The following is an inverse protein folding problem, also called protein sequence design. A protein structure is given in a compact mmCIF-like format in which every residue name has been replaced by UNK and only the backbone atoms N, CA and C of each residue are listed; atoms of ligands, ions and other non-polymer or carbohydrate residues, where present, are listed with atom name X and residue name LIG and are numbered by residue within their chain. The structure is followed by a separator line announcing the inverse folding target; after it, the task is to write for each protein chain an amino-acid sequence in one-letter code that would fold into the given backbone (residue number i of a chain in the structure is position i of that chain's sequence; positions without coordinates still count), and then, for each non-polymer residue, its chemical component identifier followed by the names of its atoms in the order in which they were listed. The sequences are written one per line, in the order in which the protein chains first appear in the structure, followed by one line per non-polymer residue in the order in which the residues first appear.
data_IF_008578306246
#
_entry.id   IF_008578306246
#
_cell.length_a   1.000
_cell.length_b   1.000
_cell.length_c   1.000
_cell.angle_alpha   90.00
_cell.angle_beta   90.00
_cell.angle_gamma   90.00
#
_symmetry.space_group_name_H-M   'P 1'
#
loop_
_entity.id
_entity.type
_entity.pdbx_description
1 polymer ?
#
# COMPACT_ATOMS: atom_id res chain seq x y z
N UNK A 1 14.25 0.15 -18.35
CA UNK A 1 12.46 0.22 -18.48
C UNK A 1 12.18 -1.11 -18.17
N UNK A 2 12.10 -1.59 -17.07
CA UNK A 2 11.74 -2.81 -16.50
C UNK A 2 10.46 -3.37 -16.89
N UNK A 3 11.16 -5.05 -17.68
CA UNK A 3 9.98 -5.68 -17.93
C UNK A 3 8.65 -5.79 -17.08
N UNK A 4 7.20 -5.92 -17.92
CA UNK A 4 6.42 -6.12 -17.01
C UNK A 4 5.96 -7.64 -17.35
N UNK A 5 5.64 -8.06 -16.03
CA UNK A 5 5.58 -9.90 -15.29
C UNK A 5 4.50 -9.83 -15.22
N UNK A 6 3.60 -10.90 -15.42
CA UNK A 6 2.19 -11.30 -15.12
C UNK A 6 2.62 -12.33 -14.78
N UNK A 7 1.93 -12.92 -13.44
CA UNK A 7 1.66 -13.92 -13.00
C UNK A 7 0.56 -13.86 -11.88
N UNK A 8 -0.49 -14.72 -11.96
CA UNK A 8 -2.18 -14.32 -11.24
C UNK A 8 -2.05 -15.35 -10.40
N UNK A 9 -1.01 -15.97 -9.94
CA UNK A 9 -0.75 -16.65 -8.49
C UNK A 9 0.06 -15.58 -7.59
N UNK A 10 0.35 -14.72 -8.00
CA UNK A 10 0.95 -13.61 -6.56
C UNK A 10 0.64 -12.24 -7.18
N UNK A 11 0.23 -11.42 -5.59
CA UNK A 11 0.48 -10.12 -5.74
C UNK A 11 1.83 -9.20 -6.25
N UNK A 12 1.89 -8.65 -6.76
CA UNK A 12 3.48 -8.10 -6.68
C UNK A 12 3.59 -6.36 -5.98
N UNK A 13 5.02 -6.11 -5.61
CA UNK A 13 4.79 -4.77 -4.99
C UNK A 13 3.92 -3.67 -5.89
N UNK A 14 3.38 -3.00 -5.24
CA UNK A 14 3.07 -1.61 -5.94
C UNK A 14 4.03 -0.17 -5.63
N UNK A 15 4.90 -0.72 -5.20
CA UNK A 15 6.13 0.60 -4.51
C UNK A 15 7.85 -0.05 -4.80
N UNK A 16 8.67 0.28 -5.14
CA UNK A 16 9.85 0.11 -4.85
C UNK A 16 10.05 0.96 -3.31
N UNK A 17 10.40 0.09 -2.29
CA UNK A 17 10.94 0.87 -0.54
C UNK A 17 10.98 -0.22 0.01
N UNK A 18 11.44 -0.22 1.36
CA UNK A 18 11.25 -1.03 2.70
C UNK A 18 10.10 -1.47 2.68
N UNK A 19 9.45 -2.63 3.55
CA UNK A 19 8.14 -3.04 4.13
C UNK A 19 8.76 -2.54 5.32
N UNK A 20 7.97 -1.79 5.86
CA UNK A 20 7.98 -1.28 7.16
C UNK A 20 6.90 -1.98 8.17
N UNK A 21 5.93 -2.49 8.00
CA UNK A 21 4.71 -3.43 8.46
C UNK A 21 4.38 -4.52 7.33
N UNK A 22 3.95 -5.61 8.18
CA UNK A 22 3.46 -6.46 7.56
C UNK A 22 2.28 -7.33 8.45
N UNK A 23 0.95 -6.90 8.20
CA UNK A 23 -0.08 -8.01 9.18
C UNK A 23 -1.41 -8.09 8.88
N UNK A 24 -2.22 -8.80 9.81
CA UNK A 24 -3.36 -9.34 9.60
C UNK A 24 -3.71 -8.77 10.83
N UNK A 25 -4.70 -7.79 10.55
CA UNK A 25 -5.49 -7.03 11.52
C UNK A 25 -7.35 -6.80 11.37
N UNK A 26 -8.16 -6.56 12.43
CA UNK A 26 -9.17 -6.48 12.04
C UNK A 26 -9.46 -4.97 12.23
N UNK A 27 -10.79 -4.16 11.16
CA UNK A 27 -10.58 -2.94 11.05
C UNK A 27 -10.10 -1.69 11.76
N UNK A 28 -10.71 -2.26 12.90
CA UNK A 28 -10.64 -1.11 14.51
C UNK A 28 -9.30 -1.55 15.19
N UNK A 29 -8.66 -2.29 15.03
CA UNK A 29 -6.95 -3.23 15.69
C UNK A 29 -5.95 -2.34 15.05
N UNK A 30 -4.87 -1.94 15.59
CA UNK A 30 -3.57 -1.33 16.03
C UNK A 30 -2.81 -2.25 14.70
N UNK A 31 -2.56 -1.18 13.66
CA UNK A 31 -1.41 -2.18 12.80
C UNK A 31 0.11 -1.50 13.31
N UNK A 32 -0.25 -0.55 13.60
CA UNK A 32 1.07 0.09 14.17
C UNK A 32 0.71 0.79 15.50
N UNK A 33 1.16 1.17 16.38
CA UNK A 33 1.41 2.02 17.34
C UNK A 33 2.78 3.22 17.15
N UNK A 34 2.32 4.39 17.19
CA UNK A 34 3.13 5.54 16.69
C UNK A 34 2.88 6.49 18.01
N UNK A 35 4.00 6.65 18.44
CA UNK A 35 4.12 8.00 19.54
C UNK A 35 2.88 7.36 20.65
N UNK A 36 2.86 5.96 20.89
CA UNK A 36 1.27 6.04 21.88
C UNK A 36 0.37 5.95 21.06
N UNK A 37 -0.08 6.58 20.09
CA UNK A 37 -1.47 6.48 19.47
C UNK A 37 -1.77 5.61 18.09
N UNK A 38 -2.66 4.97 18.37
CA UNK A 38 -3.04 3.52 17.21
C UNK A 38 -3.46 3.90 16.10
N UNK A 39 -3.03 3.47 14.86
CA UNK A 39 -2.89 4.13 13.92
C UNK A 39 -3.71 2.10 12.86
N UNK A 40 -5.00 1.93 12.65
CA UNK A 40 -6.24 1.35 12.34
C UNK A 40 -6.09 1.71 10.57
N UNK A 41 -7.10 0.54 10.38
CA UNK A 41 -7.15 0.41 8.68
C UNK A 41 -8.54 1.54 8.56
N UNK A 42 -9.65 1.93 9.60
CA UNK A 42 -10.06 2.12 9.61
C UNK A 42 -10.15 3.95 9.34
N UNK A 43 -9.12 4.06 10.63
CA UNK A 43 -8.27 5.59 10.24
C UNK A 43 -7.91 5.74 8.74
N UNK A 44 -7.45 4.92 8.42
CA UNK A 44 -6.48 4.87 6.83
C UNK A 44 -7.13 5.12 5.77
N UNK A 45 -8.44 4.41 5.74
CA UNK A 45 -8.93 4.03 4.30
C UNK A 45 -10.08 5.34 4.84
N UNK A 46 -10.91 5.14 6.07
CA UNK A 46 -11.82 6.51 5.65
C UNK A 46 -13.01 6.30 4.82
N UNK A 47 -13.21 4.55 4.46
CA UNK A 47 -14.66 4.18 3.26
C UNK A 47 -15.38 3.76 4.57
N UNK A 48 -16.75 4.79 4.48
CA UNK A 48 -17.94 3.67 4.67
C UNK A 48 -18.11 2.56 4.49
N UNK A 49 -18.07 1.76 3.05
CA UNK A 49 -17.84 1.08 2.84
C UNK A 49 -16.74 0.27 3.04
N UNK A 50 -16.00 -0.13 3.30
CA UNK A 50 -14.61 -0.91 3.63
C UNK A 50 -15.36 -2.45 4.74
N UNK A 51 -15.06 -3.56 4.32
CA UNK A 51 -16.12 -4.64 4.44
C UNK A 51 -15.30 -4.90 6.17
N UNK A 52 -15.86 -4.95 6.95
CA UNK A 52 -15.29 -5.32 8.11
C UNK A 52 -14.44 -7.07 8.33
N UNK A 53 -13.96 -6.79 9.35
CA UNK A 53 -13.28 -8.41 9.43
C UNK A 53 -11.69 -8.49 9.27
N UNK A 54 -10.66 -9.23 8.87
CA UNK A 54 -9.75 -9.21 9.05
C UNK A 54 -9.31 -8.89 7.70
N UNK A 55 -8.12 -8.37 7.83
CA UNK A 55 -7.63 -7.71 6.51
C UNK A 55 -5.89 -7.72 6.26
N UNK A 56 -5.98 -8.05 5.24
CA UNK A 56 -3.89 -7.76 5.48
C UNK A 56 -3.69 -6.80 5.05
N UNK A 57 -2.37 -5.99 5.71
CA UNK A 57 -1.83 -4.82 4.97
C UNK A 57 -0.23 -5.18 5.33
N UNK A 58 0.41 -4.31 4.17
CA UNK A 58 1.77 -4.48 3.99
C UNK A 58 1.86 -2.61 3.63
N UNK A 59 2.83 -2.11 4.58
CA UNK A 59 3.37 -0.81 4.14
C UNK A 59 4.67 -0.63 3.82
N UNK A 60 5.19 -0.02 3.19
CA UNK A 60 5.84 0.30 2.12
C UNK A 60 6.67 1.40 2.01
N UNK A 61 7.39 1.59 2.99
CA UNK A 61 8.02 3.23 2.29
C UNK A 61 8.96 3.59 1.62
N UNK A 62 8.94 4.70 0.41
CA UNK A 62 9.49 4.96 -0.17
C UNK A 62 10.82 5.94 -0.02
N UNK A 63 12.13 5.30 -0.47
CA UNK A 63 13.33 6.59 0.10
C UNK A 63 13.64 7.22 -1.36
N UNK A 64 14.08 8.29 -1.27
CA UNK A 64 14.78 8.93 -2.01
C UNK A 64 15.29 8.45 -3.40
N UNK A 65 15.70 7.50 -3.13
CA UNK A 65 17.07 6.33 -3.87
C UNK A 65 16.00 5.55 -4.59
N UNK A 66 14.69 5.41 -4.23
CA UNK A 66 14.02 4.28 -5.10
C UNK A 66 12.72 5.28 -6.38
N UNK A 67 12.52 4.23 -7.09
CA UNK A 67 11.48 4.52 -8.14
C UNK A 67 10.51 4.84 -7.81
N UNK A 68 9.93 6.55 -7.75
CA UNK A 68 8.49 7.16 -7.43
C UNK A 68 7.55 6.54 -8.05
N UNK A 69 7.43 5.26 -9.15
CA UNK A 69 6.03 5.22 -9.93
C UNK A 69 5.24 3.96 -8.99
N UNK A 70 4.05 4.08 -9.13
CA UNK A 70 3.67 2.99 -8.33
C UNK A 70 3.16 1.93 -9.55
N UNK A 71 2.74 0.49 -9.56
CA UNK A 71 2.39 -0.47 -10.17
C UNK A 71 1.14 -1.16 -9.50
N UNK A 72 0.31 -1.55 -10.51
CA UNK A 72 -1.03 -2.56 -10.05
C UNK A 72 -0.07 -3.90 -9.74
N UNK A 73 -0.82 -4.42 -8.16
CA UNK A 73 0.12 -5.68 -7.90
C UNK A 73 -0.72 -6.84 -8.48
N UNK A 74 -1.96 -6.69 -8.50
CA UNK A 74 -3.12 -7.51 -9.31
C UNK A 74 -3.81 -6.83 -10.26
N UNK A 75 -4.23 -7.52 -11.54
CA UNK A 75 -5.03 -6.75 -12.78
C UNK A 75 -6.61 -6.35 -11.93
N UNK A 76 -7.25 -5.17 -12.31
CA UNK A 76 -8.59 -4.79 -12.28
C UNK A 76 -9.30 -4.16 -12.34
N UNK A 77 -10.29 -3.59 -11.89
CA UNK A 77 -10.83 -1.98 -12.60
C UNK A 77 -10.53 -1.18 -11.23
N UNK A 78 -9.86 -0.05 -11.55
CA UNK A 78 -9.62 1.37 -10.48
C UNK A 78 -9.93 1.93 -10.74
N UNK A 79 -10.51 2.58 -9.06
CA UNK A 79 -11.20 3.91 -9.17
C UNK A 79 -10.58 4.39 -7.40
N UNK A 80 -10.38 5.78 -8.01
CA UNK A 80 -9.06 6.44 -7.18
C UNK A 80 -10.04 7.55 -6.27
N UNK A 81 -9.61 7.99 -4.83
CA UNK A 81 -9.80 9.42 -4.25
C UNK A 81 -9.01 9.85 -3.06
N UNK A 82 -9.22 10.85 -3.39
CA UNK A 82 -8.16 12.02 -2.72
C UNK A 82 -8.57 11.90 -1.36
N UNK A 83 -7.95 11.62 -0.04
CA UNK A 83 -8.32 12.01 1.08
C UNK A 83 -7.81 13.21 2.08
N UNK A 84 -8.35 14.00 2.25
CA UNK A 84 -7.84 15.21 2.73
C UNK A 84 -7.31 14.95 4.26
N UNK A 85 -6.20 16.02 4.48
CA UNK A 85 -5.39 15.82 5.75
C UNK A 85 -6.27 15.51 6.59
N UNK A 86 -6.16 15.15 8.11
CA UNK A 86 -6.84 15.34 9.51
C UNK A 86 -6.11 16.74 10.03
N UNK A 87 -5.49 16.67 9.94
CA UNK A 87 -4.39 18.33 10.26
C UNK A 87 -4.31 19.39 9.44
N UNK A 88 -4.26 20.23 9.62
CA UNK A 88 -4.31 21.95 8.75
C UNK A 88 -2.77 21.45 7.35
N UNK A 89 -2.12 20.81 8.38
CA UNK A 89 -0.28 20.63 7.40
C UNK A 89 -0.17 19.09 7.43
N UNK A 90 0.46 18.48 6.52
CA UNK A 90 1.23 17.21 6.07
C UNK A 90 2.21 17.50 6.91
N UNK A 91 2.82 16.38 7.97
CA UNK A 91 3.55 16.27 8.82
C UNK A 91 5.19 15.83 7.58
N UNK A 92 5.77 16.12 7.74
CA UNK A 92 7.05 15.66 7.04
C UNK A 92 7.53 13.94 7.25
N UNK A 93 8.19 13.28 6.24
CA UNK A 93 8.91 11.77 6.39
C UNK A 93 10.17 11.56 6.75
N UNK A 94 10.73 12.46 6.65
CA UNK A 94 12.29 12.85 7.11
C UNK A 94 12.87 11.95 8.09
N UNK A 95 12.20 11.73 9.59
CA UNK A 95 12.28 11.33 10.29
C UNK A 95 12.46 9.72 10.02
N UNK A 96 11.30 9.07 8.94
CA UNK A 96 10.93 7.56 8.53
C UNK A 96 12.36 7.75 7.73
N UNK A 97 12.79 8.16 6.55
CA UNK A 97 13.93 8.56 6.01
C UNK A 97 15.44 7.89 6.26
N UNK A 98 15.48 8.73 7.31
CA UNK A 98 16.70 9.01 7.93
C UNK A 98 17.54 7.56 8.83
N UNK A 99 16.18 7.48 9.29
CA UNK A 99 16.13 5.88 9.98
C UNK A 99 15.99 4.68 9.11
N UNK A 100 15.72 4.71 8.06
CA UNK A 100 16.13 3.46 6.93
C UNK A 100 17.25 3.92 6.49
N UNK A 101 17.41 5.02 5.99
CA UNK A 101 19.10 5.23 4.92
C UNK A 101 20.01 5.06 6.02
N UNK A 102 19.99 5.38 7.26
CA UNK A 102 21.56 5.80 8.04
C UNK A 102 21.76 4.43 9.06
N UNK A 103 19.99 4.28 9.13
CA UNK A 103 20.20 3.60 10.48
C UNK A 103 19.86 2.43 10.00
N UNK A 104 19.40 2.02 9.27
CA UNK A 104 18.75 0.85 8.97
C UNK A 104 17.93 -0.10 9.46
N UNK A 105 17.24 1.02 9.80
CA UNK A 105 16.26 0.09 10.68
C UNK A 105 14.53 0.99 10.53
N UNK A 106 13.58 0.16 10.72
CA UNK A 106 12.47 0.75 10.42
C UNK A 106 11.52 0.85 12.55
N UNK A 107 11.58 2.19 12.21
CA UNK A 107 11.42 2.67 13.49
C UNK A 107 10.10 3.68 13.34
N UNK A 108 8.78 2.73 14.12
CA UNK A 108 7.55 3.09 13.78
C UNK A 108 6.98 4.32 14.55
N UNK A 109 7.61 5.13 15.68
CA UNK A 109 7.60 6.18 16.12
C UNK A 109 7.86 7.38 15.01
N UNK A 110 8.48 7.04 14.02
CA UNK A 110 8.80 8.25 13.19
C UNK A 110 7.62 8.34 11.86
N UNK A 111 7.00 7.10 11.74
CA UNK A 111 5.48 7.43 11.17
C UNK A 111 4.26 8.12 11.56
N UNK A 112 4.28 8.90 12.28
CA UNK A 112 3.64 10.15 12.85
C UNK A 112 2.65 10.64 11.60
N UNK A 113 3.38 10.84 10.41
CA UNK A 113 2.49 11.28 9.30
C UNK A 113 0.92 10.60 8.87
N UNK A 114 1.19 8.82 9.11
CA UNK A 114 -0.08 7.76 8.74
C UNK A 114 -1.00 8.67 9.54
N UNK A 115 -0.87 9.23 10.49
CA UNK A 115 -2.09 9.96 11.34
C UNK A 115 -2.95 11.06 10.39
N UNK A 116 -2.22 11.89 9.72
CA UNK A 116 -2.10 13.32 9.50
C UNK A 116 -2.68 13.64 8.04
N UNK A 117 -1.40 12.59 6.94
CA UNK A 117 -1.05 13.59 6.19
C UNK A 117 -1.84 13.24 5.16
N UNK A 118 -2.02 13.68 3.89
CA UNK A 118 -3.48 13.31 2.78
C UNK A 118 -2.79 12.64 2.10
N UNK A 119 -3.72 11.82 1.58
CA UNK A 119 -3.39 10.17 0.94
C UNK A 119 -4.32 10.17 -0.62
N UNK A 120 -4.11 9.78 -1.29
CA UNK A 120 -5.22 8.70 -2.14
C UNK A 120 -5.49 7.33 -2.02
N UNK A 121 -6.45 7.43 -2.28
CA UNK A 121 -7.32 5.73 -1.66
C UNK A 121 -7.56 5.04 -3.06
N UNK A 122 -6.92 4.17 -3.59
CA UNK A 122 -6.86 3.34 -4.95
C UNK A 122 -7.81 2.16 -4.39
N UNK A 123 -9.01 1.93 -5.02
CA UNK A 123 -9.46 1.28 -5.20
C UNK A 123 -9.57 -0.09 -5.97
N UNK A 124 -9.37 -1.17 -6.05
CA UNK A 124 -8.94 -2.27 -7.12
C UNK A 124 -9.97 -3.15 -7.21
N UNK A 125 -10.57 -3.84 -8.20
CA UNK A 125 -11.91 -4.88 -7.89
C UNK A 125 -11.24 -5.61 -8.66
N UNK A 126 -10.68 -6.50 -8.19
CA UNK A 126 -10.07 -7.72 -8.68
C UNK A 126 -10.45 -8.82 -9.16
N UNK A 127 -11.62 -9.09 -10.21
CA UNK A 127 -12.42 -9.93 -10.99
C UNK A 127 -12.48 -10.69 -10.45
N UNK A 128 -11.03 -11.56 -11.23
CA UNK A 128 -11.46 -12.75 -11.49
C UNK A 128 -11.30 -13.53 -9.94
N UNK A 129 -10.67 -12.75 -8.88
CA UNK A 129 -10.74 -13.41 -7.27
C UNK A 129 -12.22 -13.38 -6.51
N UNK A 130 -12.84 -12.28 -7.02
CA UNK A 130 -14.01 -11.38 -6.54
C UNK A 130 -14.00 -10.63 -5.16
N UNK A 131 -13.09 -9.99 -5.28
CA UNK A 131 -12.56 -9.54 -4.17
C UNK A 131 -12.12 -7.73 -4.65
N UNK A 132 -12.17 -6.97 -3.64
CA UNK A 132 -11.39 -5.44 -3.63
C UNK A 132 -10.18 -5.48 -3.20
N UNK A 133 -9.25 -4.69 -3.64
CA UNK A 133 -8.21 -4.49 -2.53
C UNK A 133 -7.60 -3.35 -2.91
N UNK A 134 -7.00 -2.18 -1.81
CA UNK A 134 -6.67 -1.25 -1.90
C UNK A 134 -5.21 -1.12 -2.07
N UNK A 135 -4.81 0.50 -2.53
CA UNK A 135 -3.84 0.56 -2.43
C UNK A 135 -3.65 2.09 -2.62
N UNK A 136 -3.37 2.32 -0.97
CA UNK A 136 -3.30 3.81 -0.40
C UNK A 136 -1.87 4.43 -0.28
N UNK A 137 -2.02 5.57 -0.89
CA UNK A 137 -0.65 6.34 -1.60
C UNK A 137 -0.05 7.54 -0.25
N UNK A 138 0.39 7.84 0.48
CA UNK A 138 0.39 8.96 1.53
C UNK A 138 1.45 10.01 0.69
N UNK A 139 1.06 10.96 0.78
CA UNK A 139 1.50 12.29 0.56
C UNK A 139 2.67 12.72 1.54
N UNK A 140 4.01 13.52 0.94
CA UNK A 140 4.78 13.89 1.85
C UNK A 140 4.17 15.18 2.15
N UNK A 141 5.06 16.06 2.75
CA UNK A 141 4.91 17.42 2.93
C UNK A 141 4.09 18.67 2.02
N UNK A 142 4.34 18.10 0.35
CA UNK A 142 3.15 18.97 -0.61
C UNK A 142 2.53 17.90 -0.82
N UNK A 143 1.10 18.62 -1.12
CA UNK A 143 -0.28 18.09 -1.19
C UNK A 143 -0.29 17.53 -2.95
N UNK A 144 0.85 18.09 -4.01
CA UNK A 144 0.49 17.52 -5.22
C UNK A 144 1.51 16.84 -5.29
N UNK A 145 2.01 15.94 -4.50
CA UNK A 145 2.80 14.76 -4.81
C UNK A 145 2.71 13.88 -5.46
N UNK A 146 1.45 13.31 -5.14
CA UNK A 146 0.78 11.92 -6.18
C UNK A 146 -0.10 12.92 -7.34
N UNK A 147 0.80 12.01 -8.11
CA UNK A 147 -0.31 12.06 -9.35
C UNK A 147 -0.19 10.89 -10.65
N UNK A 148 -1.63 10.89 -10.37
CA UNK A 148 -1.92 9.44 -11.44
C UNK A 148 -2.04 10.06 -12.61
N UNK A 149 -1.70 9.10 -13.24
CA UNK A 149 -1.03 8.95 -14.99
C UNK A 149 -2.64 9.28 -15.72
N UNK A 150 -3.59 8.57 -15.09
CA UNK A 150 -4.90 8.86 -16.14
C UNK A 150 -6.09 9.08 -14.84
N UNK A 151 -6.65 9.77 -15.00
CA UNK A 151 -8.11 10.37 -14.27
C UNK A 151 -9.27 9.56 -14.70
N UNK A 152 -9.53 8.62 -15.67
CA UNK A 152 -10.54 8.21 -15.78
C UNK A 152 -11.43 7.46 -15.00
N UNK A 153 -12.42 7.60 -14.23
CA UNK A 153 -12.97 6.88 -13.76
C UNK A 153 -13.15 5.14 -13.95
N UNK A 154 -12.79 4.60 -12.95
CA UNK A 154 -12.91 2.62 -13.47
C UNK A 154 -12.06 2.30 -14.38
N UNK A 155 -10.98 2.77 -15.15
CA UNK A 155 -9.97 2.55 -15.51
C UNK A 155 -9.18 0.78 -15.67
N UNK A 156 -9.54 -0.01 -16.58
CA UNK A 156 -8.95 -1.14 -16.18
C UNK A 156 -7.30 -1.38 -16.32
N UNK A 157 -6.76 -2.02 -16.01
CA UNK A 157 -5.12 -2.04 -15.39
C UNK A 157 -5.12 -3.76 -15.26
N UNK A 158 -3.74 -3.97 -16.24
CA UNK A 158 -3.20 -4.85 -16.30
C UNK A 158 -2.18 -4.98 -14.95
N UNK A 159 -1.71 -6.39 -14.46
CA UNK A 159 -0.65 -6.58 -13.37
C UNK A 159 0.43 -5.95 -14.17
N UNK A 160 0.96 -5.06 -12.58
CA UNK A 160 2.10 -4.05 -12.86
C UNK A 160 2.52 -3.12 -13.81
N UNK A 161 1.12 -3.09 -14.57
CA UNK A 161 0.76 -1.51 -15.31
C UNK A 161 1.35 -0.45 -14.16
N UNK A 162 2.26 0.52 -14.41
CA UNK A 162 1.98 2.16 -13.84
C UNK A 162 0.68 2.49 -14.00
N UNK A 163 0.22 2.92 -12.73
CA UNK A 163 -0.66 3.78 -12.61
C UNK A 163 -0.90 5.59 -11.43
N UNK A 164 0.76 5.45 -10.99
CA UNK A 164 0.71 6.90 -10.57
C UNK A 164 2.08 6.83 -9.91
N UNK A 165 2.43 8.27 -10.22
CA UNK A 165 3.75 8.73 -9.55
C UNK A 165 3.34 9.39 -7.80
N UNK A 166 4.94 9.30 -7.55
CA UNK A 166 4.45 9.98 -6.37
C UNK A 166 6.35 10.91 -5.92
N UNK A 167 5.83 11.72 -5.58
CA UNK A 167 7.15 13.04 -5.73
C UNK A 167 7.86 12.88 -4.04
N UNK A 168 9.13 12.60 -4.10
CA UNK A 168 9.71 12.80 -2.48
C UNK A 168 9.52 11.86 -1.86
N UNK A 169 9.73 11.43 -0.53
CA UNK A 169 9.72 10.44 0.37
C UNK A 169 7.96 10.28 0.57
N UNK A 170 7.80 8.85 0.24
CA UNK A 170 6.27 8.75 0.38
C UNK A 170 5.83 7.07 0.89
N UNK A 171 4.72 6.96 1.45
CA UNK A 171 4.97 5.56 1.34
C UNK A 171 3.24 5.09 0.85
N UNK A 172 3.49 3.29 0.29
CA UNK A 172 2.45 2.91 -0.06
C UNK A 172 1.59 2.13 0.87
N UNK A 173 0.49 1.56 1.14
CA UNK A 173 -0.30 0.81 1.84
C UNK A 173 -0.69 -0.45 0.81
N UNK A 174 -0.18 -1.48 0.61
CA UNK A 174 -1.24 -3.04 0.33
C UNK A 174 -2.32 -3.09 0.67
N UNK A 175 -3.44 -2.93 0.81
CA UNK A 175 -4.48 -3.40 1.70
C UNK A 175 -5.54 -4.93 1.16
N UNK A 176 -5.68 -5.63 1.85
CA UNK A 176 -6.79 -7.01 1.37
C UNK A 176 -7.39 -6.99 2.13
N UNK A 177 -8.90 -7.16 2.29
CA UNK A 177 -9.65 -7.42 2.99
C UNK A 177 -10.29 -8.79 3.37
N UNK A 178 -9.94 -10.05 3.78
CA UNK A 178 -9.76 -11.31 3.38
C UNK A 178 -11.08 -11.58 3.37
N UNK A 179 -11.56 -13.03 2.40
CA UNK A 179 -12.22 -13.94 2.06
C UNK A 179 -12.35 -15.40 2.75
N UNK A 180 -12.85 -15.53 2.99
CA UNK A 180 -13.39 -17.25 3.11
C UNK A 180 -12.47 -17.98 1.80
N UNK A 181 -12.49 -17.56 0.73
CA UNK A 181 -12.74 -18.31 -0.51
C UNK A 181 -11.06 -18.08 -0.58
N UNK A 182 -10.12 -17.00 -0.35
CA UNK A 182 -8.51 -17.11 -0.51
C UNK A 182 -8.12 -16.81 1.03
N UNK A 183 -6.69 -17.70 0.18
CA UNK A 183 -5.83 -17.43 1.42
C UNK A 183 -4.55 -17.02 0.61
N UNK A 184 -3.41 -16.05 1.64
CA UNK A 184 -2.12 -15.67 1.51
C UNK A 184 -1.79 -15.88 2.18
N UNK A 185 0.00 -16.44 1.42
CA UNK A 185 0.91 -16.59 1.91
C UNK A 185 1.78 -15.19 2.08
N UNK A 186 2.38 -14.35 2.84
CA UNK A 186 3.72 -13.07 2.54
C UNK A 186 4.97 -14.19 2.20
N UNK A 187 5.37 -13.55 1.13
CA UNK A 187 6.80 -13.75 0.89
C UNK A 187 7.90 -13.02 1.55
N UNK A 188 8.20 -12.13 2.12
CA UNK A 188 8.66 -11.12 2.09
C UNK A 188 8.91 -10.36 3.68
N UNK A 189 9.63 -10.29 4.28
CA UNK A 189 9.68 -10.12 5.39
C UNK A 189 10.01 -8.49 5.68
N UNK A 190 9.59 -7.69 6.99
CA UNK A 190 9.38 -6.18 7.23
C UNK A 190 10.93 -6.21 7.46
N UNK A 191 11.67 -4.69 6.58
CA UNK A 191 12.77 -4.56 6.58
C UNK A 191 13.49 -4.54 5.50
N UNK A 192 12.72 -5.79 4.38
CA UNK A 192 13.43 -5.74 3.02
C UNK A 192 12.30 -4.74 2.07
N UNK A 193 13.65 -4.31 1.29
CA UNK A 193 13.95 -3.94 0.37
C UNK A 193 13.30 -4.40 -0.71
N UNK A 194 11.98 -3.71 -1.59
CA UNK A 194 11.18 -4.44 -2.64
C UNK A 194 11.20 -3.52 -3.83
N UNK A 195 10.57 -4.30 -4.94
CA UNK A 195 10.93 -3.03 -6.52
C UNK A 195 9.40 -3.15 -7.15
N UNK A 196 8.84 -2.39 -7.05
CA UNK A 196 7.92 -2.42 -8.02
C UNK A 196 7.48 -3.30 -9.34
N UNK A 197 6.64 -3.84 -9.09
CA UNK A 197 6.09 -5.42 -10.79
C UNK A 197 7.46 -5.95 -10.63
N UNK A 198 8.54 -6.33 -9.70
CA UNK A 198 9.16 -7.35 -9.98
C UNK A 198 8.89 -8.19 -8.76
N UNK A 199 8.96 -7.61 -7.28
CA UNK A 199 9.40 -8.87 -6.44
C UNK A 199 7.41 -9.18 -6.00
N UNK A 200 7.26 -10.50 -6.09
CA UNK A 200 5.64 -10.76 -4.87
C UNK A 200 5.85 -10.38 -3.78
N UNK A 201 4.90 -10.11 -3.52
CA UNK A 201 4.56 -9.94 -1.69
C UNK A 201 3.94 -11.01 -1.36
N UNK A 202 3.22 -11.38 -2.13
CA UNK A 202 1.79 -12.32 -1.12
C UNK A 202 1.63 -13.96 -2.48
N UNK A 203 1.88 -14.97 -1.88
CA UNK A 203 1.52 -15.93 -3.11
C UNK A 203 -0.38 -16.38 -2.50
N UNK A 204 -0.78 -16.19 -3.79
CA UNK A 204 -3.12 -16.38 -3.71
C UNK A 204 -2.74 -18.32 -3.56
N UNK A 205 -3.23 -18.69 -2.19
CA UNK A 205 -4.18 -19.86 -1.95
C UNK A 205 -5.49 -20.31 -2.47
N UNK A 206 -5.28 -21.13 -3.31
CA UNK A 206 -6.70 -21.24 -3.69
C UNK A 206 -7.21 -22.45 -3.11
N UNK A 207 -8.92 -22.86 -2.72
CA UNK A 207 -9.45 -23.93 -1.87
C UNK A 207 -8.71 -24.88 -2.30
N UNK A 208 -8.35 -25.48 -4.01
CA UNK A 208 -8.10 -26.68 -4.32
C UNK A 208 -6.38 -26.86 -4.48
N UNK A 209 -5.70 -25.75 -3.94
CA UNK A 209 -4.18 -26.19 -3.52
C UNK A 209 -3.69 -26.75 -2.44
N UNK A 210 -4.85 -27.15 -1.66
CA UNK A 210 -4.73 -27.04 0.02
C UNK A 210 -4.70 -29.04 0.35
N UNK A 211 -5.38 -29.63 -0.96
CA UNK A 211 -5.60 -31.11 -0.69
C UNK A 211 -4.09 -31.84 -1.00
#
# INVERSE_FOLDING_TARGET
MRPIKSDRDFFFSPADGVIIYQKIVKEDDAVIEVKGRNYSLKEAVRDPEYPSGLSLVIGIFMTFYDVHINRIPYPGVLSYRELEPIESLNRPMLAMENSLIDXLTVDHDNADYLHSNQRVLNKVSAIDLGLNYYILQFADYDVDSITPFDISPHRSYEQNERFSQIRYGSQVDLIIPLTNSLKFKFLQEEGTHVEAGIDPLLKIQRPFELS
#
